data_IF_363130765383
#
_entry.id   IF_363130765383
#
_cell.length_a   1.000
_cell.length_b   1.000
_cell.length_c   1.000
_cell.angle_alpha   90.00
_cell.angle_beta   90.00
_cell.angle_gamma   90.00
#
_symmetry.space_group_name_H-M   'P 1'
#
loop_
_entity.id
_entity.type
_entity.pdbx_description
1 polymer ?
#
# COMPACT_ATOMS: atom_id res chain seq x y z
N UNK A 1 12.83 2.29 -3.53
CA UNK A 1 14.26 1.82 -3.72
C UNK A 1 14.48 1.10 -4.94
N UNK A 2 13.68 0.21 -5.54
CA UNK A 2 13.71 -0.86 -7.15
C UNK A 2 13.49 0.16 -7.60
N UNK A 3 12.12 1.19 -7.69
CA UNK A 3 12.03 1.85 -8.96
C UNK A 3 13.08 2.93 -9.22
N UNK A 4 14.19 3.45 -7.82
CA UNK A 4 14.92 4.44 -8.62
C UNK A 4 16.26 3.66 -9.22
N UNK A 5 16.53 2.01 -8.76
CA UNK A 5 17.39 1.24 -9.53
C UNK A 5 17.02 1.27 -10.59
N UNK A 6 15.94 0.49 -11.08
CA UNK A 6 15.72 0.42 -12.54
C UNK A 6 15.39 1.75 -12.96
N UNK A 7 14.67 2.78 -12.71
CA UNK A 7 15.36 4.04 -13.50
C UNK A 7 16.45 4.46 -13.80
N UNK A 8 17.27 3.86 -13.04
CA UNK A 8 18.53 4.47 -13.68
C UNK A 8 19.11 3.09 -14.45
N UNK A 9 18.79 2.17 -15.04
CA UNK A 9 19.27 1.46 -15.33
C UNK A 9 19.61 1.83 -16.71
N UNK A 10 21.27 1.53 -16.75
CA UNK A 10 22.26 2.05 -17.50
C UNK A 10 22.37 3.14 -17.12
N UNK A 11 22.52 3.95 -16.75
CA UNK A 11 22.92 5.11 -15.95
C UNK A 11 23.88 5.35 -14.75
N UNK A 12 24.89 5.50 -14.76
CA UNK A 12 25.66 5.31 -13.43
C UNK A 12 25.38 6.40 -12.35
N UNK A 13 24.56 5.50 -11.45
CA UNK A 13 24.19 6.34 -10.36
C UNK A 13 25.09 5.96 -8.94
N UNK A 14 25.06 7.37 -8.60
CA UNK A 14 26.19 7.27 -6.68
C UNK A 14 25.83 7.19 -5.77
N UNK A 15 25.18 6.67 -4.83
CA UNK A 15 24.74 6.80 -3.91
C UNK A 15 25.92 6.80 -2.87
N UNK A 16 25.78 8.41 -1.76
CA UNK A 16 26.73 9.06 -1.28
C UNK A 16 25.98 9.25 0.11
N UNK A 17 26.73 9.02 1.37
CA UNK A 17 26.23 8.93 2.43
C UNK A 17 25.92 10.82 3.09
N UNK A 18 25.51 11.04 4.10
CA UNK A 18 25.64 12.23 4.81
C UNK A 18 26.03 12.07 6.09
N UNK A 19 26.85 13.28 5.95
CA UNK A 19 28.03 13.97 7.49
C UNK A 19 26.39 14.36 8.32
N UNK A 20 26.97 14.72 9.96
CA UNK A 20 26.18 15.37 10.64
C UNK A 20 25.65 14.74 12.08
N UNK A 21 26.22 13.86 12.16
CA UNK A 21 25.68 13.04 12.99
C UNK A 21 24.12 12.78 13.36
N UNK A 22 23.37 12.92 14.69
CA UNK A 22 22.30 13.34 14.61
C UNK A 22 21.25 14.44 14.21
N UNK A 23 22.00 15.48 13.45
CA UNK A 23 21.67 16.68 12.91
C UNK A 23 21.21 16.62 11.96
N UNK A 24 21.53 15.43 11.36
CA UNK A 24 21.68 15.29 9.78
C UNK A 24 20.12 14.50 9.27
N UNK A 25 19.43 13.96 10.38
CA UNK A 25 17.99 14.18 10.14
C UNK A 25 16.51 14.71 9.80
N UNK A 26 17.41 16.25 10.72
CA UNK A 26 16.73 17.28 10.44
C UNK A 26 17.15 18.25 9.27
N UNK A 27 18.01 17.65 8.35
CA UNK A 27 18.49 18.39 6.94
C UNK A 27 17.80 17.92 5.90
N UNK A 28 17.31 19.09 5.09
CA UNK A 28 16.48 19.20 3.68
C UNK A 28 17.58 19.12 2.70
N UNK A 29 17.18 18.90 1.63
CA UNK A 29 18.37 19.05 0.61
C UNK A 29 18.94 20.42 0.02
N UNK A 30 17.94 21.39 0.70
CA UNK A 30 18.28 22.99 0.09
C UNK A 30 19.48 23.06 1.53
N UNK A 31 19.49 22.75 2.36
CA UNK A 31 20.15 22.98 4.17
C UNK A 31 21.37 22.20 3.21
N UNK A 32 21.33 20.85 3.50
CA UNK A 32 22.37 20.48 2.92
C UNK A 32 23.47 20.96 1.82
N UNK A 33 23.08 21.61 0.21
CA UNK A 33 23.48 22.15 -0.50
C UNK A 33 24.53 23.63 0.20
N UNK A 34 23.48 24.38 1.21
CA UNK A 34 23.80 25.57 1.12
C UNK A 34 24.58 25.82 2.69
N UNK A 35 24.69 24.93 3.36
CA UNK A 35 25.47 24.66 4.74
C UNK A 35 26.66 25.05 4.21
N UNK A 36 27.66 25.61 4.61
CA UNK A 36 28.84 25.44 4.22
C UNK A 36 30.08 24.23 5.33
N UNK A 37 29.04 24.09 6.41
CA UNK A 37 29.72 23.10 7.51
C UNK A 37 29.61 21.91 7.20
N UNK A 38 28.70 21.35 6.17
CA UNK A 38 27.87 19.71 5.38
C UNK A 38 28.90 19.86 3.98
N UNK A 39 29.81 20.98 4.04
CA UNK A 39 30.76 20.24 2.39
C UNK A 39 31.33 18.83 2.59
N UNK A 40 31.48 18.63 3.52
CA UNK A 40 32.03 16.69 3.88
C UNK A 40 30.78 15.71 3.72
N UNK A 41 29.38 16.43 3.48
CA UNK A 41 28.46 15.30 3.61
C UNK A 41 28.48 13.93 2.06
N UNK A 42 29.52 13.99 1.37
CA UNK A 42 29.84 12.83 0.09
C UNK A 42 30.42 12.02 0.86
N UNK A 43 31.25 11.94 2.04
CA UNK A 43 32.67 11.30 2.54
C UNK A 43 31.54 10.66 3.63
N UNK A 44 30.26 10.42 4.15
CA UNK A 44 30.11 9.69 4.94
C UNK A 44 29.43 8.37 4.45
N UNK A 45 29.45 7.43 5.32
CA UNK A 45 28.78 5.86 4.91
C UNK A 45 27.31 6.67 4.82
N UNK A 46 26.64 5.80 3.86
CA UNK A 46 25.26 5.57 3.54
C UNK A 46 24.49 4.74 4.23
N UNK A 47 23.69 5.04 5.14
CA UNK A 47 22.91 4.74 6.17
C UNK A 47 21.95 3.92 5.27
N UNK A 48 22.22 2.41 6.42
CA UNK A 48 21.00 1.42 5.43
C UNK A 48 19.84 0.75 6.78
N UNK A 49 18.91 0.44 6.67
CA UNK A 49 18.23 -0.41 6.85
C UNK A 49 17.35 -1.50 6.64
N UNK A 50 17.26 -2.57 7.34
CA UNK A 50 16.90 -3.93 6.87
C UNK A 50 15.03 -3.68 6.99
N UNK A 51 14.43 -3.78 5.60
CA UNK A 51 12.82 -3.85 5.75
C UNK A 51 12.40 -4.97 4.94
N UNK A 52 11.25 -5.39 5.55
CA UNK A 52 10.37 -6.79 5.41
C UNK A 52 10.38 -6.69 3.34
N UNK A 53 10.54 -7.13 2.77
CA UNK A 53 10.00 -7.19 1.22
C UNK A 53 9.11 -8.43 0.67
N UNK A 54 8.53 -9.33 1.72
CA UNK A 54 7.84 -10.50 2.02
C UNK A 54 7.97 -11.10 2.81
N UNK A 55 7.05 -12.25 3.82
CA UNK A 55 6.70 -12.71 4.37
C UNK A 55 8.00 -13.80 5.60
N UNK A 56 8.77 -13.69 5.06
CA UNK A 56 9.83 -14.56 5.29
C UNK A 56 11.20 -13.95 4.34
N UNK A 57 11.05 -12.99 3.99
CA UNK A 57 12.44 -12.16 3.20
C UNK A 57 12.65 -10.65 3.37
N UNK A 58 13.65 -10.15 4.07
CA UNK A 58 14.16 -9.37 4.29
C UNK A 58 14.98 -8.29 2.82
N UNK A 59 14.82 -6.81 3.03
CA UNK A 59 15.91 -6.52 2.36
C UNK A 59 16.83 -4.99 3.14
N UNK A 60 18.18 -4.76 2.34
CA UNK A 60 18.92 -3.53 2.83
C UNK A 60 17.90 -2.57 1.69
N UNK A 61 17.71 -1.53 2.18
CA UNK A 61 17.63 -0.34 2.04
C UNK A 61 18.23 0.75 2.33
N UNK A 62 18.67 1.98 1.14
CA UNK A 62 18.81 3.28 2.07
C UNK A 62 17.81 3.97 2.85
N UNK A 63 17.94 4.17 3.87
CA UNK A 63 17.71 4.63 4.81
C UNK A 63 18.10 6.25 5.15
N UNK A 64 18.95 6.79 5.26
CA UNK A 64 19.25 8.14 4.53
C UNK A 64 21.06 8.10 3.70
N UNK A 65 20.57 9.05 2.75
CA UNK A 65 21.60 9.06 1.28
C UNK A 65 21.12 9.92 0.17
N UNK A 66 22.33 10.42 -0.42
CA UNK A 66 22.26 11.67 -1.66
C UNK A 66 22.36 10.10 -2.99
N UNK A 67 21.32 10.17 -3.96
CA UNK A 67 21.60 9.63 -5.19
C UNK A 67 21.98 10.80 -5.87
N UNK A 68 23.28 10.84 -6.55
CA UNK A 68 23.66 11.33 -7.69
C UNK A 68 23.30 10.28 -9.14
N UNK A 69 22.52 11.11 -9.78
CA UNK A 69 21.80 10.10 -11.24
C UNK A 69 21.71 10.99 -11.94
N UNK A 70 21.52 10.22 -13.41
CA UNK A 70 20.94 11.14 -14.90
C UNK A 70 19.74 10.44 -14.99
N UNK A 71 19.25 11.37 -15.24
CA UNK A 71 17.69 10.93 -16.11
C UNK A 71 17.41 11.77 -17.33
N UNK A 72 16.94 10.91 -18.73
CA UNK A 72 16.73 11.58 -19.85
C UNK A 72 18.01 12.19 -19.92
N UNK A 73 19.44 12.11 -20.10
CA UNK A 73 20.61 12.91 -20.13
C UNK A 73 20.74 14.19 -19.17
N UNK A 74 19.56 14.35 -18.43
CA UNK A 74 19.93 15.67 -17.32
C UNK A 74 20.34 15.26 -15.99
N UNK A 75 20.97 16.00 -15.12
CA UNK A 75 21.90 15.40 -13.91
C UNK A 75 20.31 15.67 -12.67
N UNK A 76 20.24 14.91 -11.93
CA UNK A 76 19.44 14.83 -10.72
C UNK A 76 20.55 14.40 -9.33
N UNK A 77 19.79 15.43 -8.63
CA UNK A 77 20.12 14.65 -7.05
C UNK A 77 19.04 14.52 -6.53
N UNK A 78 18.58 13.29 -5.63
CA UNK A 78 17.52 13.15 -4.62
C UNK A 78 18.69 12.33 -3.18
N UNK A 79 17.76 13.14 -2.17
CA UNK A 79 17.96 12.83 -0.70
C UNK A 79 16.97 11.98 -0.40
N UNK A 80 17.15 10.85 -0.12
CA UNK A 80 15.99 9.56 0.21
C UNK A 80 16.60 9.82 1.88
N UNK A 81 15.42 9.97 2.40
CA UNK A 81 14.85 9.11 3.76
C UNK A 81 14.40 8.34 4.20
N UNK A 82 14.31 7.85 5.15
CA UNK A 82 12.90 6.66 5.40
C UNK A 82 12.58 7.48 6.42
N UNK A 83 11.34 6.71 6.69
CA UNK A 83 10.25 7.06 8.03
C UNK A 83 11.50 7.31 9.66
N UNK A 84 11.19 7.79 10.33
CA UNK A 84 11.63 8.05 11.24
C UNK A 84 10.54 8.96 12.23
N UNK A 85 9.65 8.59 12.94
CA UNK A 85 8.97 9.24 13.80
C UNK A 85 9.77 9.67 14.83
N UNK A 86 10.12 9.22 15.63
CA UNK A 86 11.35 10.17 16.53
C UNK A 86 12.49 11.52 15.82
N UNK A 87 12.17 11.89 14.61
CA UNK A 87 12.75 13.18 14.32
C UNK A 87 11.10 13.69 13.75
N UNK A 88 9.97 12.99 13.78
CA UNK A 88 8.82 13.82 12.90
C UNK A 88 8.68 13.43 11.75
N UNK A 89 9.02 12.36 11.40
CA UNK A 89 9.37 11.97 9.93
C UNK A 89 8.35 10.49 10.08
N UNK A 90 6.83 10.52 9.93
CA UNK A 90 5.76 9.48 9.58
C UNK A 90 6.32 8.48 8.20
N UNK A 91 6.54 8.87 7.55
CA UNK A 91 6.99 8.53 6.11
C UNK A 91 8.40 8.65 5.63
N UNK A 92 8.60 7.39 4.68
CA UNK A 92 9.81 7.91 3.75
C UNK A 92 9.45 8.98 3.17
N UNK A 93 10.40 10.03 2.69
CA UNK A 93 10.60 11.13 2.06
C UNK A 93 11.92 10.56 0.91
N UNK A 94 11.48 11.55 -0.05
CA UNK A 94 12.32 11.75 -1.22
C UNK A 94 12.61 13.26 -1.71
N UNK A 95 13.05 14.01 -1.50
CA UNK A 95 13.60 15.14 -1.93
C UNK A 95 14.15 14.97 -3.10
N UNK A 96 13.94 15.88 -4.78
CA UNK A 96 14.44 16.07 -5.66
C UNK A 96 15.05 17.11 -6.04
N UNK A 97 15.98 17.60 -6.46
CA UNK A 97 16.59 18.72 -7.11
C UNK A 97 17.29 18.33 -8.74
N UNK A 98 16.50 19.21 -9.55
CA UNK A 98 17.10 19.37 -11.16
C UNK A 98 17.05 20.54 -11.99
N UNK A 99 17.86 20.81 -13.03
CA UNK A 99 18.20 21.38 -13.62
C UNK A 99 16.75 22.23 -14.25
N UNK A 100 15.43 21.70 -13.93
CA UNK A 100 14.09 22.44 -14.26
C UNK A 100 12.99 21.71 -13.84
N UNK A 101 11.76 22.37 -13.64
CA UNK A 101 10.68 21.59 -13.13
C UNK A 101 10.43 20.86 -13.93
N UNK A 102 10.13 20.96 -14.75
CA UNK A 102 9.50 19.57 -15.90
C UNK A 102 10.31 18.79 -15.67
N UNK A 103 11.31 18.87 -16.21
CA UNK A 103 12.55 17.55 -15.86
C UNK A 103 11.94 16.58 -14.30
N UNK A 104 11.95 17.63 -13.12
CA UNK A 104 11.51 17.28 -12.10
C UNK A 104 9.93 16.37 -11.94
N UNK A 105 9.31 17.01 -12.51
CA UNK A 105 7.70 16.68 -12.28
C UNK A 105 7.71 15.56 -13.56
N UNK A 106 8.52 15.21 -14.68
CA UNK A 106 7.96 14.33 -15.02
C UNK A 106 8.94 13.24 -14.15
N UNK A 107 9.60 13.17 -13.91
CA UNK A 107 10.84 12.46 -13.00
C UNK A 107 10.19 11.78 -12.47
N UNK A 108 9.18 12.44 -11.75
CA UNK A 108 8.08 12.09 -10.13
C UNK A 108 7.30 10.87 -10.76
N UNK A 109 6.58 11.49 -11.92
CA UNK A 109 5.78 10.77 -12.55
C UNK A 109 5.98 8.83 -12.76
N UNK A 110 7.54 9.33 -13.46
CA UNK A 110 7.91 8.06 -13.42
C UNK A 110 7.81 7.00 -12.87
N UNK A 111 8.99 7.78 -12.00
CA UNK A 111 8.91 7.07 -10.66
C UNK A 111 7.69 7.13 -9.37
N UNK A 112 6.49 7.49 -9.60
CA UNK A 112 5.51 6.95 -8.87
C UNK A 112 4.82 5.87 -9.56
N UNK A 113 4.58 5.32 -11.07
CA UNK A 113 4.48 4.72 -11.68
C UNK A 113 5.20 3.15 -11.78
N UNK A 114 6.76 3.60 -11.52
CA UNK A 114 7.37 2.32 -11.23
C UNK A 114 7.05 2.10 -9.87
N UNK A 115 7.52 2.72 -8.69
CA UNK A 115 6.81 2.17 -7.47
C UNK A 115 5.64 1.52 -7.20
N UNK A 116 4.43 1.30 -8.50
CA UNK A 116 3.27 1.23 -8.14
C UNK A 116 3.56 -0.30 -9.02
N UNK A 117 4.41 -0.83 -9.92
CA UNK A 117 4.66 -1.55 -10.59
C UNK A 117 5.39 -2.51 -10.33
N UNK A 118 6.46 -1.88 -9.71
CA UNK A 118 7.61 -2.82 -8.72
C UNK A 118 7.17 -3.06 -7.52
N UNK A 119 5.91 -2.66 -7.06
CA UNK A 119 6.03 -2.79 -5.06
C UNK A 119 5.77 -4.12 -4.46
N UNK A 120 6.68 -4.86 -4.16
CA UNK A 120 7.24 -5.67 -3.36
C UNK A 120 5.80 -6.40 -2.51
N UNK A 121 4.51 -5.24 -2.21
CA UNK A 121 3.54 -5.44 -1.70
C UNK A 121 2.27 -6.17 -2.40
N UNK A 122 2.55 -6.16 -4.25
CA UNK A 122 1.77 -6.69 -5.39
C UNK A 122 1.59 -8.24 -4.36
N UNK A 123 0.20 -8.73 -4.91
CA UNK A 123 0.11 -9.73 -4.74
C UNK A 123 0.52 -10.85 -3.32
N UNK A 124 0.85 -9.76 -2.59
CA UNK A 124 0.69 -10.03 -0.57
C UNK A 124 -0.39 -10.17 0.17
N UNK A 125 -0.29 -11.05 1.14
CA UNK A 125 -1.29 -9.96 2.08
C UNK A 125 -0.49 -9.05 3.05
N UNK A 126 -0.78 -8.26 3.46
CA UNK A 126 -0.33 -7.63 4.35
C UNK A 126 -1.12 -6.35 5.14
N UNK A 127 -0.84 -6.76 6.67
CA UNK A 127 -1.00 -5.95 7.61
C UNK A 127 -0.60 -4.32 8.06
N UNK A 128 -1.41 -3.36 8.53
CA UNK A 128 -0.95 -2.51 9.27
C UNK A 128 -0.94 -1.75 10.09
N UNK A 129 -0.72 -1.35 11.31
CA UNK A 129 -1.86 -0.80 12.66
C UNK A 129 -0.93 1.21 12.32
N UNK A 130 -1.21 1.75 13.67
CA UNK A 130 -0.83 3.12 13.76
C UNK A 130 0.66 3.13 14.22
N UNK A 131 1.78 3.85 14.08
CA UNK A 131 2.92 4.17 14.78
C UNK A 131 3.23 4.37 16.08
N UNK A 132 3.76 3.89 16.58
CA UNK A 132 4.28 4.08 17.75
C UNK A 132 3.86 5.36 18.74
N UNK A 133 3.40 6.55 18.34
CA UNK A 133 3.36 8.01 18.54
C UNK A 133 1.64 7.96 18.02
N UNK A 134 1.07 7.32 17.49
CA UNK A 134 -0.39 7.15 16.88
C UNK A 134 -0.97 7.98 15.75
N UNK A 135 0.33 8.66 15.42
CA UNK A 135 0.40 9.78 14.18
C UNK A 135 0.12 9.00 12.70
N UNK A 136 0.52 8.61 12.48
CA UNK A 136 0.43 7.78 11.29
C UNK A 136 0.55 6.11 11.05
N UNK A 137 0.89 6.23 9.48
CA UNK A 137 0.71 4.59 9.69
C UNK A 137 2.27 4.02 10.13
N UNK A 138 2.08 2.79 10.94
CA UNK A 138 2.83 1.75 11.56
C UNK A 138 3.44 0.91 10.32
N UNK A 139 4.62 0.57 11.10
CA UNK A 139 5.18 -0.84 10.05
C UNK A 139 4.26 -1.78 9.38
N UNK A 140 4.28 -2.28 8.06
CA UNK A 140 3.66 -3.20 6.89
C UNK A 140 4.12 -4.74 7.78
N UNK A 141 3.55 -5.29 7.87
CA UNK A 141 3.50 -6.70 7.95
C UNK A 141 3.12 -7.58 6.85
N UNK A 142 3.97 -8.10 6.98
CA UNK A 142 3.59 -9.50 5.14
C UNK A 142 3.13 -10.71 6.34
N UNK A 143 1.88 -10.98 5.88
CA UNK A 143 1.69 -12.13 6.23
C UNK A 143 1.52 -13.37 5.22
N UNK A 144 1.49 -14.63 5.79
CA UNK A 144 1.17 -15.81 4.71
C UNK A 144 -0.18 -16.01 4.08
N UNK A 145 -0.39 -16.29 2.86
CA UNK A 145 -1.26 -16.20 2.38
C UNK A 145 -1.88 -17.59 2.80
N UNK A 146 -3.12 -17.60 3.50
CA UNK A 146 -3.98 -18.77 3.56
C UNK A 146 -3.93 -19.77 2.59
N UNK A 147 -3.86 -20.46 2.91
CA UNK A 147 -3.89 -22.06 2.22
C UNK A 147 -4.80 -22.98 2.60
N UNK A 148 -6.52 -22.55 2.18
CA UNK A 148 -7.81 -23.20 3.25
C UNK A 148 -8.79 -23.46 1.66
N UNK A 149 -8.89 -24.60 1.15
CA UNK A 149 -9.48 -25.60 -0.01
C UNK A 149 -11.47 -25.48 0.71
N UNK A 150 -12.10 -25.32 -0.45
CA UNK A 150 -13.68 -24.98 -0.55
C UNK A 150 -14.11 -26.40 0.59
N UNK A 151 -13.44 -27.53 1.08
CA UNK A 151 -13.74 -28.78 1.36
C UNK A 151 -13.59 -27.94 3.17
N UNK A 152 -12.76 -27.49 3.12
CA UNK A 152 -12.64 -26.79 5.06
C UNK A 152 -13.61 -26.13 5.32
N UNK A 153 -14.58 -25.46 3.82
CA UNK A 153 -15.49 -24.38 4.68
C UNK A 153 -16.98 -24.95 4.96
N UNK A 154 -17.37 -25.17 6.10
CA UNK A 154 -18.87 -25.71 6.03
C UNK A 154 -19.69 -24.80 6.25
N UNK A 155 -20.57 -24.73 5.15
CA UNK A 155 -21.68 -23.64 4.89
C UNK A 155 -22.95 -24.37 4.91
N UNK A 156 -24.04 -23.53 4.91
CA UNK A 156 -25.34 -24.28 4.01
C UNK A 156 -24.88 -24.34 2.47
N UNK A 157 -25.82 -25.41 1.82
CA UNK A 157 -25.61 -25.44 0.53
C UNK A 157 -25.97 -24.35 -0.45
N UNK A 158 -24.68 -23.96 -1.33
CA UNK A 158 -24.43 -23.12 -2.16
C UNK A 158 -24.49 -21.31 -1.53
N UNK A 159 -24.24 -21.52 -0.53
CA UNK A 159 -23.79 -20.21 -0.05
C UNK A 159 -22.08 -19.96 -0.04
N UNK A 160 -21.45 -20.87 -0.22
CA UNK A 160 -20.19 -20.47 -0.61
C UNK A 160 -19.87 -20.23 -2.17
N UNK A 161 -20.80 -21.21 -2.63
CA UNK A 161 -20.41 -20.52 -4.07
C UNK A 161 -20.98 -19.32 -4.61
N UNK A 162 -21.76 -18.85 -4.02
CA UNK A 162 -22.72 -17.44 -4.38
C UNK A 162 -21.47 -16.46 -4.07
N UNK A 163 -20.92 -16.54 -2.44
CA UNK A 163 -19.89 -15.36 -2.14
C UNK A 163 -18.70 -15.88 -2.86
N UNK A 164 -18.13 -17.25 -3.38
CA UNK A 164 -17.06 -17.08 -4.24
C UNK A 164 -17.43 -16.42 -5.87
N UNK A 165 -18.13 -16.86 -6.41
CA UNK A 165 -18.79 -16.17 -7.71
C UNK A 165 -18.96 -14.53 -7.18
N UNK A 166 -19.12 -14.18 -6.55
CA UNK A 166 -19.71 -12.24 -6.36
C UNK A 166 -18.22 -12.08 -6.13
N UNK A 167 -17.03 -12.55 -5.87
CA UNK A 167 -15.92 -12.25 -5.16
C UNK A 167 -15.01 -12.72 -6.23
N UNK A 168 -14.55 -13.57 -6.30
CA UNK A 168 -13.47 -14.16 -7.67
C UNK A 168 -14.09 -14.08 -9.18
N UNK A 169 -15.66 -14.63 -8.85
CA UNK A 169 -16.11 -14.57 -10.65
C UNK A 169 -16.09 -13.18 -11.37
N UNK A 170 -15.82 -11.84 -10.26
CA UNK A 170 -15.64 -10.19 -10.98
C UNK A 170 -14.77 -10.58 -11.41
N UNK A 171 -13.24 -11.16 -10.53
CA UNK A 171 -12.06 -10.95 -11.50
C UNK A 171 -11.89 -11.89 -12.66
N UNK A 172 -12.51 -13.03 -12.68
CA UNK A 172 -12.05 -14.03 -13.24
C UNK A 172 -13.11 -13.54 -14.90
N UNK A 173 -14.03 -12.71 -14.51
CA UNK A 173 -14.57 -12.23 -15.67
C UNK A 173 -14.58 -10.07 -15.71
N UNK A 174 -12.98 -10.01 -15.34
CA UNK A 174 -13.12 -8.56 -14.92
C UNK A 174 -12.86 -8.02 -16.62
N UNK A 175 -12.24 -8.66 -17.56
CA UNK A 175 -12.83 -7.47 -19.02
C UNK A 175 -13.71 -7.10 -19.92
N UNK A 176 -14.93 -9.12 -19.68
CA UNK A 176 -16.20 -8.91 -20.46
C UNK A 176 -16.76 -7.88 -19.98
N UNK A 177 -16.84 -7.52 -18.30
CA UNK A 177 -17.05 -6.53 -17.31
C UNK A 177 -16.89 -5.30 -17.59
N UNK A 178 -15.48 -4.59 -17.94
CA UNK A 178 -14.99 -3.60 -18.31
C UNK A 178 -15.38 -3.51 -19.79
N UNK A 179 -15.22 -4.80 -20.83
CA UNK A 179 -16.31 -4.26 -22.34
C UNK A 179 -17.44 -3.42 -22.56
N UNK A 180 -18.47 -4.02 -20.91
CA UNK A 180 -19.40 -3.55 -20.73
C UNK A 180 -19.77 -2.51 -20.11
N UNK A 181 -18.83 -1.68 -19.89
CA UNK A 181 -18.35 -0.41 -18.84
C UNK A 181 -18.84 -0.55 -17.26
N UNK A 182 -18.74 -2.20 -17.23
CA UNK A 182 -19.35 -2.30 -15.58
C UNK A 182 -18.05 -2.14 -14.64
N UNK A 183 -18.12 -1.58 -13.87
CA UNK A 183 -16.78 -1.44 -12.39
C UNK A 183 -16.24 -2.77 -11.62
N UNK A 184 -15.19 -2.93 -11.60
CA UNK A 184 -15.18 -4.26 -10.92
C UNK A 184 -15.37 -4.25 -9.47
N UNK A 185 -15.40 -3.34 -8.58
CA UNK A 185 -15.52 -2.69 -7.55
C UNK A 185 -16.85 -3.81 -7.22
N UNK A 186 -16.56 -4.46 -5.48
CA UNK A 186 -17.42 -5.30 -5.10
C UNK A 186 -17.38 -5.37 -3.40
N UNK A 187 -18.50 -5.28 -2.53
CA UNK A 187 -18.27 -5.68 -1.47
C UNK A 187 -19.01 -6.55 -0.92
N UNK A 188 -18.67 -7.61 0.16
CA UNK A 188 -19.24 -8.93 1.37
C UNK A 188 -19.19 -8.44 2.61
N UNK A 189 -20.50 -8.58 3.03
CA UNK A 189 -20.63 -8.69 4.36
C UNK A 189 -20.90 -9.98 4.70
N UNK A 190 -19.97 -10.44 5.44
CA UNK A 190 -20.30 -11.80 6.33
C UNK A 190 -20.51 -11.09 7.74
N UNK A 191 -21.70 -11.35 8.05
CA UNK A 191 -22.35 -11.65 9.22
C UNK A 191 -23.28 -12.42 10.17
N UNK A 192 -22.84 -12.82 11.31
CA UNK A 192 -23.46 -13.81 12.19
C UNK A 192 -22.64 -14.22 13.47
N UNK A 193 -23.08 -15.01 14.47
CA UNK A 193 -22.38 -15.63 15.30
C UNK A 193 -21.19 -16.02 15.52
N UNK A 194 -20.35 -16.07 16.64
CA UNK A 194 -18.93 -16.25 16.49
C UNK A 194 -19.11 -17.75 16.05
N UNK A 195 -17.83 -18.44 15.54
CA UNK A 195 -17.97 -20.21 14.75
C UNK A 195 -18.39 -20.12 13.87
N UNK A 196 -19.20 -19.47 13.36
CA UNK A 196 -19.93 -19.55 11.92
C UNK A 196 -19.35 -19.64 10.80
N UNK A 197 -18.40 -19.55 11.36
CA UNK A 197 -17.09 -19.64 9.65
C UNK A 197 -16.43 -18.70 8.91
N UNK A 198 -17.35 -17.75 9.28
CA UNK A 198 -16.84 -16.11 8.59
C UNK A 198 -15.45 -15.74 7.91
N UNK A 199 -14.32 -16.06 9.58
CA UNK A 199 -12.94 -16.20 9.30
C UNK A 199 -11.97 -17.05 8.07
N UNK A 200 -12.86 -18.28 8.69
CA UNK A 200 -12.16 -19.52 7.57
C UNK A 200 -13.08 -19.13 5.86
N UNK A 201 -14.38 -18.76 5.81
CA UNK A 201 -14.77 -18.40 3.82
C UNK A 201 -13.82 -17.04 3.69
N UNK A 202 -13.30 -16.11 4.27
CA UNK A 202 -12.37 -14.67 3.98
C UNK A 202 -11.11 -15.45 3.26
N UNK A 203 -10.66 -16.69 4.39
CA UNK A 203 -9.34 -17.36 3.98
C UNK A 203 -9.17 -17.99 2.92
N UNK A 204 -10.66 -18.80 2.92
CA UNK A 204 -10.71 -19.70 1.86
C UNK A 204 -10.97 -18.47 0.30
N UNK A 205 -11.14 -17.59 0.47
CA UNK A 205 -11.46 -16.10 -0.73
C UNK A 205 -10.00 -15.96 -0.98
N UNK A 206 -8.98 -15.69 -0.05
CA UNK A 206 -7.70 -15.36 0.04
C UNK A 206 -6.69 -16.26 -0.95
N UNK A 207 -7.31 -17.39 -0.26
CA UNK A 207 -6.56 -18.43 -1.41
C UNK A 207 -6.88 -18.39 -2.50
N UNK A 208 -8.73 -18.43 -3.36
CA UNK A 208 -8.68 -18.14 -4.56
C UNK A 208 -8.12 -17.01 -5.83
N UNK A 209 -7.97 -16.42 -4.55
CA UNK A 209 -7.52 -15.00 -5.49
C UNK A 209 -5.73 -14.91 -5.06
N UNK A 210 -4.63 -15.66 -5.71
CA UNK A 210 -3.48 -15.59 -5.41
C UNK A 210 -2.98 -14.47 -5.45
N UNK A 211 -3.61 -13.46 -7.24
CA UNK A 211 -2.81 -12.62 -7.78
C UNK A 211 -3.38 -11.49 -6.85
N UNK A 212 -4.14 -11.22 -6.02
CA UNK A 212 -4.98 -9.98 -5.57
C UNK A 212 -3.85 -9.88 -4.30
N UNK A 213 -3.68 -8.38 -3.96
CA UNK A 213 -2.58 -7.25 -2.82
C UNK A 213 -3.87 -7.31 -1.91
N UNK A 214 -3.39 -7.95 -0.69
CA UNK A 214 -4.76 -7.99 0.15
C UNK A 214 -4.27 -7.20 1.04
N UNK A 215 -5.00 -6.25 2.09
CA UNK A 215 -4.56 -5.13 3.02
C UNK A 215 -5.42 -5.89 4.22
N UNK A 216 -5.39 -6.16 5.18
CA UNK A 216 -6.00 -6.76 6.15
C UNK A 216 -6.32 -5.86 7.58
N UNK A 217 -7.08 -5.66 7.82
CA UNK A 217 -7.31 -4.91 9.13
C UNK A 217 -7.94 -4.98 10.05
N UNK A 218 -7.98 -5.27 11.21
CA UNK A 218 -8.56 -5.79 12.92
C UNK A 218 -8.45 -5.34 13.82
N UNK A 219 -8.97 -4.79 14.53
CA UNK A 219 -8.86 -4.06 16.09
C UNK A 219 -8.41 -2.66 16.16
N UNK A 220 -7.68 -2.40 16.09
CA UNK A 220 -6.90 -0.81 16.38
C UNK A 220 -6.59 -0.55 14.69
N UNK A 221 -6.47 -1.56 13.87
CA UNK A 221 -5.83 -0.88 12.49
C UNK A 221 -7.37 -0.07 12.00
N UNK A 222 -8.15 -0.86 12.70
CA UNK A 222 -9.78 -0.53 11.56
C UNK A 222 -10.00 0.82 11.33
N UNK A 223 -9.34 1.88 12.04
CA UNK A 223 -9.47 3.06 11.94
C UNK A 223 -8.36 3.86 10.84
N UNK A 224 -7.75 3.47 9.77
CA UNK A 224 -6.57 3.06 8.79
C UNK A 224 -7.35 2.77 7.26
N UNK A 225 -8.87 2.33 7.77
CA UNK A 225 -9.57 1.85 6.31
C UNK A 225 -9.22 2.87 5.40
N UNK A 226 -9.48 3.68 4.95
CA UNK A 226 -9.26 4.91 4.20
C UNK A 226 -7.65 4.57 3.65
N UNK A 227 -6.53 4.92 4.21
CA UNK A 227 -5.30 4.38 3.90
C UNK A 227 -4.92 2.89 3.35
N UNK A 228 -6.13 2.05 3.78
CA UNK A 228 -5.92 0.63 2.81
C UNK A 228 -6.34 0.68 1.57
N UNK A 229 -8.11 1.43 1.68
CA UNK A 229 -8.75 1.96 0.00
C UNK A 229 -7.20 2.41 -0.80
N UNK A 230 -6.86 3.10 -0.19
CA UNK A 230 -5.83 3.89 -1.09
C UNK A 230 -4.50 2.89 -1.68
N UNK A 231 -4.09 2.41 -0.81
CA UNK A 231 -2.76 1.25 -1.16
C UNK A 231 -3.68 0.16 -2.09
N UNK A 232 -4.77 -0.14 -1.85
CA UNK A 232 -5.75 -1.52 -2.51
C UNK A 232 -6.41 -0.69 -3.89
N UNK A 233 -6.49 0.45 -4.04
CA UNK A 233 -6.49 1.12 -5.75
C UNK A 233 -5.25 1.22 -5.99
N UNK A 234 -4.17 1.84 -5.75
CA UNK A 234 -2.81 1.46 -6.29
C UNK A 234 -2.15 0.37 -6.78
N UNK A 235 -2.25 -0.35 -6.23
CA UNK A 235 -1.94 -2.03 -6.40
C UNK A 235 -2.83 -3.12 -6.57
N UNK A 236 -4.25 -2.54 -7.42
CA UNK A 236 -4.96 -3.74 -7.88
C UNK A 236 -4.57 -4.56 -8.95
N UNK A 237 -5.25 -5.72 -8.96
CA UNK A 237 -6.32 -6.22 -7.90
C UNK A 237 -6.00 -6.11 -6.94
N UNK A 238 -6.66 -5.66 -5.62
CA UNK A 238 -6.53 -5.53 -4.42
C UNK A 238 -8.18 -5.88 -3.30
N UNK A 239 -7.58 -6.39 -2.37
CA UNK A 239 -8.70 -6.60 -1.72
C UNK A 239 -8.63 -6.07 0.04
N UNK A 240 -9.45 -5.29 0.31
CA UNK A 240 -9.45 -4.90 1.82
C UNK A 240 -10.44 -5.55 2.50
N UNK A 241 -9.98 -6.69 3.89
CA UNK A 241 -10.50 -7.24 5.07
C UNK A 241 -10.21 -6.13 6.08
N UNK A 242 -11.71 -6.57 6.40
CA UNK A 242 -11.94 -6.18 7.57
C UNK A 242 -12.47 -6.65 8.59
N UNK A 243 -12.17 -7.48 9.75
CA UNK A 243 -12.14 -8.71 10.41
C UNK A 243 -12.63 -7.94 11.71
N UNK A 244 -13.38 -8.77 12.34
CA UNK A 244 -13.61 -8.12 14.07
C UNK A 244 -14.15 -6.60 14.15
N UNK A 245 -15.03 -6.28 13.48
CA UNK A 245 -16.15 -5.26 13.34
C UNK A 245 -17.19 -5.25 14.75
N UNK A 246 -17.13 -4.44 15.80
CA UNK A 246 -18.27 -5.05 16.41
C UNK A 246 -19.32 -4.69 16.95
N UNK A 247 -19.91 -3.53 15.69
CA UNK A 247 -21.19 -3.25 15.48
C UNK A 247 -21.68 -2.44 14.29
N UNK A 248 -22.67 -2.79 13.75
CA UNK A 248 -23.60 -2.36 12.80
C UNK A 248 -23.17 -0.96 11.88
N UNK A 249 -22.94 -0.15 13.05
CA UNK A 249 -22.72 1.59 12.96
C UNK A 249 -21.27 1.61 12.81
N UNK A 250 -20.67 0.75 13.28
CA UNK A 250 -19.02 0.90 12.62
C UNK A 250 -18.84 0.40 11.49
N UNK A 251 -19.41 -0.80 11.01
CA UNK A 251 -19.80 -1.11 9.28
C UNK A 251 -19.95 -0.33 9.04
N UNK A 252 -21.32 0.24 8.55
CA UNK A 252 -21.64 1.62 7.85
C UNK A 252 -20.56 2.55 7.98
N UNK A 253 -20.01 2.97 8.90
CA UNK A 253 -19.32 4.00 8.87
C UNK A 253 -17.86 3.57 8.32
N UNK A 254 -17.27 2.59 8.31
CA UNK A 254 -16.00 1.91 7.08
C UNK A 254 -16.46 1.68 6.00
N UNK A 255 -17.41 1.57 5.19
CA UNK A 255 -18.53 1.27 4.10
C UNK A 255 -18.29 2.66 4.00
N UNK A 256 -18.59 3.48 4.38
CA UNK A 256 -19.05 4.79 4.23
C UNK A 256 -16.91 5.72 3.93
N UNK A 257 -16.59 5.52 4.77
CA UNK A 257 -15.04 5.82 4.30
C UNK A 257 -14.31 5.23 3.18
N UNK A 258 -14.76 4.08 3.18
CA UNK A 258 -14.25 2.78 2.21
C UNK A 258 -14.49 3.70 0.21
N UNK A 259 -16.09 3.27 0.58
CA UNK A 259 -17.00 4.67 -0.69
C UNK A 259 -16.32 5.62 -1.11
N UNK A 260 -16.53 6.34 0.19
CA UNK A 260 -15.38 7.87 -0.16
C UNK A 260 -14.20 7.80 -0.52
N UNK A 261 -13.37 6.79 -0.68
CA UNK A 261 -12.38 6.89 -0.69
C UNK A 261 -11.79 6.16 -2.19
N UNK A 262 -13.12 5.26 -3.20
CA UNK A 262 -13.73 4.93 -4.03
C UNK A 262 -14.20 6.08 -5.36
N UNK A 263 -15.05 7.09 -4.08
CA UNK A 263 -15.92 7.77 -4.96
C UNK A 263 -16.95 7.06 -5.58
N UNK A 264 -17.73 6.57 -4.45
CA UNK A 264 -18.96 5.35 -5.34
C UNK A 264 -20.25 5.72 -4.29
N UNK A 265 -21.22 5.72 -4.49
CA UNK A 265 -22.72 5.85 -3.83
C UNK A 265 -22.98 4.69 -3.13
N UNK A 266 -23.57 5.05 -1.60
CA UNK A 266 -23.49 4.11 -0.70
C UNK A 266 -25.01 3.73 -1.15
N UNK A 267 -26.01 2.63 -1.45
CA UNK A 267 -26.83 2.25 -0.91
C UNK A 267 -27.61 1.36 0.25
N UNK A 268 -28.28 1.36 0.95
CA UNK A 268 -28.84 0.60 2.06
C UNK A 268 -29.77 0.18 2.18
N UNK A 269 -30.15 -0.93 1.98
CA UNK A 269 -31.34 -1.93 1.94
C UNK A 269 -32.51 -1.50 3.14
N UNK A 270 -33.75 -1.64 2.75
CA UNK A 270 -34.51 -1.44 4.37
C UNK A 270 -34.47 -2.59 5.04
N UNK A 271 -33.97 -3.74 4.64
CA UNK A 271 -33.04 -4.96 5.32
C UNK A 271 -32.20 -4.81 6.20
N UNK A 272 -31.59 -4.26 6.09
CA UNK A 272 -30.49 -3.84 6.55
C UNK A 272 -29.26 -4.51 6.56
N UNK A 273 -29.23 -5.05 4.74
CA UNK A 273 -28.50 -5.78 4.06
C UNK A 273 -27.04 -4.12 3.24
N UNK A 274 -26.49 -4.43 3.21
CA UNK A 274 -25.44 -3.11 2.84
C UNK A 274 -25.14 -3.55 1.31
N UNK A 275 -25.90 -3.50 -0.05
CA UNK A 275 -25.30 -3.45 -0.62
C UNK A 275 -24.67 -2.01 -1.22
N UNK A 276 -23.59 -2.36 -2.02
CA UNK A 276 -22.93 -1.19 -2.80
C UNK A 276 -23.70 -1.45 -4.55
N UNK A 277 -24.50 -0.37 -4.71
CA UNK A 277 -25.13 -0.66 -5.62
C UNK A 277 -24.30 0.60 -6.61
N UNK A 278 -23.72 0.46 -7.81
CA UNK A 278 -23.20 1.60 -8.38
C UNK A 278 -24.13 2.73 -9.42
N UNK A 279 -24.31 3.68 -9.41
CA UNK A 279 -24.98 4.67 -10.00
C UNK A 279 -24.26 4.61 -11.40
N UNK A 280 -25.14 4.40 -12.29
CA UNK A 280 -24.95 4.34 -13.75
C UNK A 280 -25.17 6.17 -13.79
N UNK A 281 -23.74 6.86 -14.24
CA UNK A 281 -23.55 7.96 -14.45
C UNK A 281 -22.52 8.15 -15.64
#
# INVERSE_FOLDING_TARGET
YRALEDGSAGTPSTTLGVTGGQARHHEDLASLIQNPYTRGAADAAVEYATVADGPRSTRQVVAMGLRLLRWRGKPLVALQRAANPRYGRSTAELEILASDVDTTTAFIDELRRRMNALSVVRGQVVTFGRDEYGQGIGPMTFLDRPDVSADAVILPTGVLERVRDHVVGVTENADALRARGQHLKRGVLLYGPPGTGKTLTVRYLLHELPEATTVLLQGGSLGLVAEAARLARALAPAIVVLEDVESLPAVERMAREILNAFSMPLEVDERHDVSITPSLG
#
